data_IF_420401354610
#
_entry.id   IF_420401354610
#
_cell.length_a   1.000
_cell.length_b   1.000
_cell.length_c   1.000
_cell.angle_alpha   90.00
_cell.angle_beta   90.00
_cell.angle_gamma   90.00
#
_symmetry.space_group_name_H-M   'P 1'
#
loop_
_entity.id
_entity.type
_entity.pdbx_description
1 polymer ?
#
# COMPACT_ATOMS: atom_id res chain seq x y z
N UNK A 1 20.64 -2.85 18.60
CA UNK A 1 19.34 -2.24 17.81
C UNK A 1 18.54 -3.65 17.04
N UNK A 2 17.11 -2.84 17.75
CA UNK A 2 16.51 -3.38 16.99
C UNK A 2 15.87 -3.18 15.39
N UNK A 3 15.49 -4.37 14.60
CA UNK A 3 15.92 -5.15 13.48
C UNK A 3 14.14 -4.64 13.08
N UNK A 4 13.78 -3.94 11.77
CA UNK A 4 12.69 -3.71 11.04
C UNK A 4 11.97 -5.16 10.39
N UNK A 5 11.62 -5.82 10.91
CA UNK A 5 10.44 -7.08 10.05
C UNK A 5 9.39 -6.63 9.46
N UNK A 6 9.12 -7.33 8.31
CA UNK A 6 7.90 -7.15 7.73
C UNK A 6 7.38 -8.48 7.71
N UNK A 7 6.39 -8.65 8.48
CA UNK A 7 5.82 -10.05 8.16
C UNK A 7 3.64 -9.62 7.86
N UNK A 8 3.28 -10.54 7.60
CA UNK A 8 1.38 -10.51 7.64
C UNK A 8 0.99 -9.80 8.82
N UNK A 9 -0.54 -9.73 8.48
CA UNK A 9 -0.94 -8.50 9.25
C UNK A 9 -1.81 -9.51 10.11
N UNK A 10 -1.91 -9.61 11.35
CA UNK A 10 -2.86 -10.43 12.15
C UNK A 10 -3.75 -9.68 12.64
N UNK A 11 -4.92 -10.39 13.43
CA UNK A 11 -6.03 -10.04 14.14
C UNK A 11 -5.50 -9.09 15.14
N UNK A 12 -4.36 -9.35 16.22
CA UNK A 12 -3.74 -8.91 16.95
C UNK A 12 -3.21 -7.47 16.45
N UNK A 13 -2.60 -7.59 15.21
CA UNK A 13 -2.12 -5.81 14.67
C UNK A 13 -3.38 -5.40 14.50
N UNK A 14 -4.72 -5.36 14.58
CA UNK A 14 -5.77 -4.20 14.21
C UNK A 14 -5.61 -3.01 14.36
N UNK A 15 -5.30 -2.96 16.01
CA UNK A 15 -5.89 -1.59 16.71
C UNK A 15 -4.22 -0.60 16.46
N UNK A 16 -3.14 -1.29 16.31
CA UNK A 16 -2.14 0.14 16.10
C UNK A 16 -2.56 0.31 14.55
N UNK A 17 -3.02 -0.63 13.62
CA UNK A 17 -2.99 -0.61 12.04
C UNK A 17 -4.05 0.43 12.06
N UNK A 18 -4.98 0.72 12.95
CA UNK A 18 -6.21 1.48 12.74
C UNK A 18 -5.97 3.11 13.62
N UNK A 19 -5.07 2.94 14.44
CA UNK A 19 -4.74 4.18 15.18
C UNK A 19 -3.12 4.56 13.93
N UNK A 20 -2.46 3.59 13.28
CA UNK A 20 -2.39 4.61 11.97
C UNK A 20 -2.83 5.11 10.80
N UNK A 21 -4.00 4.23 10.78
CA UNK A 21 -4.96 4.89 9.76
C UNK A 21 -5.94 6.31 10.12
N UNK A 22 -6.07 6.60 11.52
CA UNK A 22 -6.56 7.29 11.92
C UNK A 22 -5.60 8.74 11.65
N UNK A 23 -4.44 8.57 12.00
CA UNK A 23 -3.05 9.74 11.95
C UNK A 23 -2.34 10.01 10.46
N UNK A 24 -3.04 9.42 9.38
CA UNK A 24 -3.06 9.12 8.63
C UNK A 24 -3.49 9.82 7.15
N UNK A 25 -4.59 9.36 7.28
CA UNK A 25 -5.86 9.82 5.97
C UNK A 25 -7.37 10.50 6.82
N UNK A 26 -7.98 11.38 5.95
CA UNK A 26 -8.64 12.29 6.53
C UNK A 26 -9.86 11.62 6.41
N UNK A 27 -10.12 10.52 6.03
CA UNK A 27 -11.27 9.79 5.27
C UNK A 27 -10.46 7.97 5.72
N UNK A 28 -10.59 7.78 7.69
CA UNK A 28 -9.75 6.82 7.35
C UNK A 28 -10.87 5.37 7.49
N UNK A 29 -10.19 4.38 6.91
CA UNK A 29 -11.46 2.92 6.44
C UNK A 29 -11.51 2.88 8.17
N UNK A 30 -12.93 2.43 8.32
CA UNK A 30 -13.53 1.60 9.95
C UNK A 30 -12.82 0.37 10.01
N UNK A 31 -12.79 -0.06 11.67
CA UNK A 31 -11.69 -1.42 11.76
C UNK A 31 -12.16 -2.67 11.34
N UNK A 32 -14.00 -2.32 10.84
CA UNK A 32 -14.60 -3.56 10.25
C UNK A 32 -14.37 -4.03 8.92
N UNK A 33 -13.42 -2.88 8.28
CA UNK A 33 -12.97 -3.13 6.83
C UNK A 33 -11.96 -3.25 6.65
N UNK A 34 -10.81 -3.28 7.95
CA UNK A 34 -9.41 -3.24 7.86
C UNK A 34 -9.16 -4.74 8.72
N UNK A 35 -10.49 -5.19 9.55
CA UNK A 35 -10.76 -6.33 10.00
C UNK A 35 -10.99 -7.19 8.39
N UNK A 36 -11.99 -7.18 7.80
CA UNK A 36 -12.04 -7.71 6.26
C UNK A 36 -10.98 -7.76 5.36
N UNK A 37 -10.32 -6.99 5.75
CA UNK A 37 -9.35 -7.38 4.73
C UNK A 37 -7.86 -8.11 4.94
N UNK A 38 -8.27 -8.62 6.32
CA UNK A 38 -7.46 -10.15 7.04
C UNK A 38 -7.98 -10.93 5.83
N UNK A 39 -8.96 -11.36 5.22
CA UNK A 39 -9.51 -12.25 5.29
C UNK A 39 -9.30 -12.01 3.50
N UNK A 40 -9.59 -11.01 2.98
CA UNK A 40 -9.54 -10.58 1.65
C UNK A 40 -8.80 -10.29 0.74
N UNK A 41 -7.39 -9.51 1.64
CA UNK A 41 -5.77 -9.78 0.73
C UNK A 41 -5.27 -10.83 0.85
N UNK A 42 -5.83 -11.74 1.25
CA UNK A 42 -5.28 -12.96 0.88
C UNK A 42 -3.00 -13.15 0.89
N UNK A 43 -2.83 -12.75 2.16
CA UNK A 43 -1.55 -12.47 1.52
C UNK A 43 -0.84 -11.35 1.84
N UNK A 44 -1.73 -10.47 1.21
CA UNK A 44 -1.40 -9.41 0.51
C UNK A 44 -1.72 -8.19 1.91
N UNK A 45 -1.72 -8.41 2.68
CA UNK A 45 -1.54 -7.47 3.85
C UNK A 45 -0.79 -7.29 5.34
N UNK A 46 0.27 -6.31 4.77
CA UNK A 46 1.43 -6.87 5.49
C UNK A 46 1.88 -5.80 6.70
N UNK A 47 2.18 -5.90 7.86
CA UNK A 47 3.04 -4.99 8.82
C UNK A 47 4.23 -4.96 8.81
N UNK A 48 4.72 -3.76 9.25
CA UNK A 48 5.98 -3.48 9.69
C UNK A 48 6.18 -3.41 10.99
N UNK A 49 7.33 -3.85 11.39
CA UNK A 49 7.13 -4.23 13.04
C UNK A 49 8.69 -3.69 13.27
N UNK A 50 9.24 -2.99 14.64
CA UNK A 50 9.97 -2.94 15.58
C UNK A 50 9.70 -3.76 17.23
N UNK A 51 10.24 -4.84 17.67
CA UNK A 51 9.26 -5.13 18.56
C UNK A 51 8.01 -5.49 18.42
N UNK A 52 7.15 -4.79 19.19
CA UNK A 52 5.62 -5.38 19.44
C UNK A 52 5.21 -4.06 18.75
N UNK A 53 6.14 -3.02 18.27
CA UNK A 53 5.31 -1.84 17.68
C UNK A 53 5.09 -1.98 16.44
N UNK A 54 3.54 -1.63 15.45
CA UNK A 54 3.55 -1.55 14.31
C UNK A 54 4.17 -0.62 14.40
N UNK A 55 5.17 0.15 12.87
CA UNK A 55 5.79 1.54 12.63
C UNK A 55 4.90 1.69 10.84
N UNK A 56 4.36 1.18 10.47
CA UNK A 56 3.24 1.14 9.35
C UNK A 56 2.82 -0.59 9.02
N UNK A 57 2.20 -0.17 7.49
CA UNK A 57 1.33 -1.46 6.98
C UNK A 57 1.12 -1.06 5.27
N UNK A 58 0.78 -2.06 4.80
CA UNK A 58 -0.17 -2.22 3.80
C UNK A 58 -1.17 -2.75 2.96
N UNK A 59 -2.00 -2.46 2.83
CA UNK A 59 -3.17 -3.65 2.27
C UNK A 59 -3.07 -3.76 0.89
N UNK A 60 -2.66 -4.75 -0.01
CA UNK A 60 -3.15 -5.41 -1.28
C UNK A 60 -4.03 -6.17 -1.64
N UNK A 61 -4.58 -6.21 -2.77
CA UNK A 61 -5.70 -6.71 -3.44
C UNK A 61 -5.37 -7.38 -4.90
N UNK A 62 -5.03 -8.76 -5.47
CA UNK A 62 -5.34 -8.69 -6.70
C UNK A 62 -6.69 -8.79 -7.49
N UNK A 63 -6.62 -7.84 -8.80
CA UNK A 63 -7.92 -7.58 -9.27
C UNK A 63 -7.33 -8.02 -11.20
N UNK A 64 -9.15 -8.09 -11.37
CA UNK A 64 -8.75 -9.02 -12.94
C UNK A 64 -7.47 -10.01 -13.08
N UNK A 65 -7.63 -11.25 -11.85
CA UNK A 65 -6.15 -12.16 -12.34
C UNK A 65 -4.97 -11.53 -12.30
N UNK A 66 -4.31 -10.10 -13.02
CA UNK A 66 -3.41 -9.58 -13.40
C UNK A 66 -2.95 -8.33 -12.88
N UNK A 67 -3.45 -7.71 -11.96
CA UNK A 67 -3.25 -6.39 -11.27
C UNK A 67 -3.28 -6.15 -9.78
N UNK A 68 -2.63 -5.75 -9.25
CA UNK A 68 -1.62 -5.66 -7.67
C UNK A 68 -2.44 -3.83 -7.84
N UNK A 69 -3.32 -4.34 -6.59
CA UNK A 69 -3.47 -2.77 -6.23
C UNK A 69 -3.29 -2.62 -5.22
N UNK A 70 -2.76 -1.38 -4.44
CA UNK A 70 -2.21 -1.10 -3.19
C UNK A 70 -3.20 -0.67 -2.93
N UNK A 71 -4.24 -1.16 -1.68
CA UNK A 71 -5.53 -0.36 -1.65
C UNK A 71 -4.88 0.63 -0.63
N UNK A 72 -4.13 0.41 0.50
CA UNK A 72 -3.69 1.63 1.25
C UNK A 72 -2.41 1.02 1.68
N UNK A 73 -1.36 2.13 2.12
CA UNK A 73 -0.28 2.21 2.50
C UNK A 73 -0.05 3.35 3.68
N UNK A 74 0.46 2.98 5.12
CA UNK A 74 0.47 3.90 5.92
C UNK A 74 1.73 3.59 6.78
N UNK A 75 2.52 4.88 7.50
CA UNK A 75 3.20 4.54 8.27
C UNK A 75 3.62 5.42 9.16
N UNK A 76 3.47 5.36 10.65
CA UNK A 76 3.73 6.09 11.72
C UNK A 76 4.70 7.60 11.22
N UNK A 77 3.45 8.45 11.67
CA UNK A 77 4.86 10.30 11.46
C UNK A 77 6.09 10.09 11.60
N UNK A 78 6.15 9.89 12.69
CA UNK A 78 7.52 10.11 13.88
C UNK A 78 8.63 8.76 12.73
N UNK A 79 7.88 7.81 12.38
CA UNK A 79 9.20 6.90 11.62
C UNK A 79 9.30 7.07 10.51
N UNK A 80 8.65 8.06 9.26
CA UNK A 80 9.07 8.66 8.29
C UNK A 80 10.56 8.38 7.55
N UNK A 81 10.57 8.40 6.58
CA UNK A 81 12.33 8.37 6.20
C UNK A 81 13.10 7.26 6.65
N UNK A 82 12.65 6.29 7.37
CA UNK A 82 13.42 5.04 8.01
C UNK A 82 13.40 4.20 6.69
N UNK A 83 12.83 4.18 5.59
CA UNK A 83 12.40 3.30 4.42
C UNK A 83 11.21 2.00 5.15
N UNK A 84 10.47 2.55 5.98
CA UNK A 84 9.32 1.57 6.22
C UNK A 84 8.61 1.35 4.79
N UNK A 85 7.83 2.41 4.74
CA UNK A 85 7.04 2.84 3.50
C UNK A 85 7.45 1.74 2.47
N UNK A 86 9.08 1.83 1.81
CA UNK A 86 9.59 1.18 0.94
C UNK A 86 9.82 -0.01 0.63
N UNK A 87 9.99 -0.69 2.17
CA UNK A 87 9.95 -1.97 2.59
C UNK A 87 8.88 -2.79 2.40
N UNK A 88 7.78 -1.83 2.89
CA UNK A 88 6.66 -2.70 2.61
C UNK A 88 6.08 -2.63 1.07
N UNK A 89 6.35 -1.69 0.32
CA UNK A 89 6.14 -1.41 -0.97
C UNK A 89 6.54 -2.88 -1.70
N UNK A 90 8.14 -2.62 -1.53
CA UNK A 90 8.77 -3.66 -2.63
C UNK A 90 8.27 -5.31 -1.96
N UNK A 91 8.18 -5.41 -0.77
CA UNK A 91 7.62 -6.83 -0.24
C UNK A 91 6.10 -6.84 -0.81
N UNK A 92 5.05 -6.04 -0.99
CA UNK A 92 3.76 -6.50 -1.69
C UNK A 92 4.28 -6.42 -3.07
N UNK A 93 4.87 -5.61 -3.39
CA UNK A 93 5.29 -5.48 -5.28
C UNK A 93 5.83 -7.07 -5.55
N UNK A 94 6.91 -7.89 -4.74
CA UNK A 94 7.15 -8.89 -4.91
C UNK A 94 6.14 -9.99 -4.71
N UNK A 95 5.26 -9.66 -3.65
CA UNK A 95 4.18 -10.80 -3.66
C UNK A 95 2.92 -10.89 -4.65
N UNK A 96 2.86 -9.72 -5.31
CA UNK A 96 2.30 -9.28 -6.58
C UNK A 96 2.46 -10.05 -8.40
N UNK A 97 3.69 -9.75 -8.39
CA UNK A 97 4.46 -10.64 -9.05
C UNK A 97 4.62 -11.98 -9.08
N UNK A 98 4.72 -12.50 -7.57
CA UNK A 98 4.91 -14.16 -7.20
C UNK A 98 3.33 -14.91 -8.05
N UNK A 99 2.25 -13.76 -7.33
CA UNK A 99 0.66 -14.26 -8.05
C UNK A 99 0.41 -14.04 -9.20
N UNK A 100 1.49 -13.24 -10.34
CA UNK A 100 1.45 -13.76 -11.48
C UNK A 100 0.76 -11.95 -12.19
N UNK A 101 0.89 -11.21 -11.17
CA UNK A 101 0.63 -9.56 -11.37
C UNK A 101 1.22 -9.40 -12.64
N UNK A 102 0.73 -8.87 -13.65
CA UNK A 102 1.62 -7.64 -14.96
C UNK A 102 1.72 -6.42 -14.36
N UNK A 103 1.19 -5.72 -13.50
CA UNK A 103 2.03 -4.46 -12.88
C UNK A 103 1.03 -4.71 -11.43
N UNK A 104 1.50 -3.00 -10.94
CA UNK A 104 0.89 -2.48 -9.84
C UNK A 104 0.67 -1.21 -9.81
N UNK A 105 -0.87 -0.83 -9.08
CA UNK A 105 -1.40 0.12 -9.52
C UNK A 105 -2.09 0.94 -7.84
N UNK A 106 -2.08 2.00 -8.40
CA UNK A 106 -2.96 2.83 -6.77
C UNK A 106 -3.40 4.21 -7.25
N UNK A 107 -4.22 4.82 -6.63
CA UNK A 107 -4.87 6.07 -6.20
C UNK A 107 -4.04 6.85 -5.62
N UNK A 108 -3.67 8.53 -5.61
CA UNK A 108 -3.10 9.36 -4.58
C UNK A 108 -3.43 10.29 -4.83
N UNK A 109 -4.23 11.14 -3.63
CA UNK A 109 -4.42 12.49 -4.06
C UNK A 109 -3.54 13.67 -4.48
N UNK A 110 -4.20 14.08 -5.26
CA UNK A 110 -3.41 15.03 -6.41
C UNK A 110 -2.65 16.19 -5.86
N UNK A 111 -2.74 16.29 -4.52
CA UNK A 111 -2.28 17.59 -3.46
C UNK A 111 -1.51 16.61 -2.70
N UNK A 112 -1.63 15.48 -2.67
CA UNK A 112 -0.24 14.53 -1.82
C UNK A 112 0.69 14.48 -2.47
N UNK A 113 1.92 15.57 -2.37
CA UNK A 113 3.60 15.96 -3.06
C UNK A 113 4.16 14.81 -2.38
N UNK A 114 3.95 14.07 -1.04
CA UNK A 114 4.86 12.95 -0.66
C UNK A 114 4.83 11.80 -1.05
N UNK A 115 3.59 11.69 -1.01
CA UNK A 115 2.83 10.10 -1.83
C UNK A 115 3.34 9.84 -3.29
N UNK A 116 3.32 10.95 -4.25
CA UNK A 116 3.69 11.24 -5.69
C UNK A 116 5.08 10.91 -5.59
N UNK A 117 5.48 11.60 -4.68
CA UNK A 117 7.17 11.98 -4.85
C UNK A 117 7.54 10.48 -4.61
N UNK A 118 7.20 9.86 -3.72
CA UNK A 118 7.11 8.39 -2.99
C UNK A 118 6.82 7.62 -4.03
N UNK A 119 5.63 7.25 -4.30
CA UNK A 119 5.68 6.40 -5.71
C UNK A 119 6.54 6.52 -6.93
N UNK A 120 6.50 7.98 -7.53
CA UNK A 120 8.06 8.25 -8.94
C UNK A 120 9.00 7.59 -8.32
N UNK A 121 9.82 7.47 -7.31
CA UNK A 121 11.03 7.18 -6.75
C UNK A 121 10.98 5.79 -6.79
N UNK A 122 9.98 5.09 -6.77
CA UNK A 122 9.37 3.83 -6.54
C UNK A 122 9.18 3.18 -8.01
N UNK A 123 9.36 3.66 -9.05
CA UNK A 123 9.44 3.40 -10.82
C UNK A 123 7.95 3.43 -11.02
N UNK A 124 6.78 4.11 -10.18
CA UNK A 124 5.65 4.75 -10.46
C UNK A 124 5.64 5.35 -11.85
N UNK A 125 4.39 5.51 -12.44
CA UNK A 125 4.36 6.34 -13.46
C UNK A 125 2.79 6.88 -13.69
N UNK A 126 2.56 8.55 -13.33
CA UNK A 126 0.93 8.57 -13.64
C UNK A 126 0.20 8.21 -15.22
N UNK A 127 -0.86 7.55 -15.13
CA UNK A 127 -1.69 6.83 -16.27
C UNK A 127 -2.51 7.72 -16.77
N UNK A 128 -3.62 8.70 -15.32
CA UNK A 128 -4.84 9.26 -15.51
C UNK A 128 -4.98 9.90 -14.27
N UNK A 129 -6.37 10.63 -14.84
CA UNK A 129 -5.87 11.57 -13.51
C UNK A 129 -8.04 10.78 -13.38
N UNK A 130 -8.47 10.99 -12.15
CA UNK A 130 -9.49 10.47 -11.91
C UNK A 130 -10.31 11.65 -10.96
N UNK A 131 -11.25 12.15 -11.19
CA UNK A 131 -11.90 13.44 -11.07
C UNK A 131 -12.55 13.04 -9.86
N UNK A 132 -13.07 13.55 -8.66
CA UNK A 132 -13.78 13.44 -7.71
C UNK A 132 -13.81 12.12 -7.12
N UNK A 133 -12.70 11.70 -7.09
CA UNK A 133 -12.41 10.38 -6.68
C UNK A 133 -12.07 10.23 -4.82
N UNK A 134 -11.43 11.37 -4.29
CA UNK A 134 -11.88 11.30 -2.74
C UNK A 134 -12.99 12.56 -2.53
N UNK A 135 -14.19 12.50 -2.89
CA UNK A 135 -15.13 13.51 -2.70
C UNK A 135 -15.24 14.46 -3.88
N UNK A 136 -15.83 15.72 -3.54
CA UNK A 136 -16.14 16.74 -4.15
C UNK A 136 -14.79 17.49 -4.67
N UNK A 137 -14.10 17.71 -5.88
CA UNK A 137 -13.17 19.02 -5.82
C UNK A 137 -11.73 17.97 -5.50
N UNK A 138 -11.85 16.75 -4.76
CA UNK A 138 -10.71 15.95 -4.84
C UNK A 138 -10.06 14.94 -5.48
N UNK A 139 -9.29 15.33 -6.44
CA UNK A 139 -8.86 14.29 -7.49
C UNK A 139 -8.12 13.19 -7.09
N UNK A 140 -7.51 12.28 -8.11
CA UNK A 140 -6.66 11.26 -7.82
C UNK A 140 -6.31 11.13 -9.16
N UNK A 141 -4.23 10.92 -8.66
CA UNK A 141 -4.22 10.48 -10.22
C UNK A 141 -3.95 8.65 -9.56
N UNK A 142 -4.10 8.14 -10.86
CA UNK A 142 -3.80 6.72 -10.83
C UNK A 142 -2.32 6.59 -11.46
N UNK A 143 -1.72 5.79 -10.39
CA UNK A 143 -0.28 5.48 -10.80
C UNK A 143 0.24 3.96 -10.55
N UNK A 144 0.91 3.83 -12.16
CA UNK A 144 1.06 2.30 -12.41
C UNK A 144 2.71 2.18 -12.57
N UNK A 145 3.19 1.23 -12.31
CA UNK A 145 4.54 0.30 -12.56
C UNK A 145 3.81 -1.05 -13.03
N UNK A 146 4.74 -1.47 -14.82
CA UNK A 146 4.82 -2.44 -14.90
C UNK A 146 6.18 -3.81 -14.27
N UNK A 147 5.61 -4.63 -13.87
CA UNK A 147 6.58 -5.65 -14.06
C UNK A 147 7.39 -6.25 -14.69
N UNK A 148 8.82 -6.34 -14.74
CA UNK A 148 9.47 -7.13 -15.92
C UNK A 148 9.48 -8.42 -16.16
N UNK A 149 8.56 -9.37 -15.94
CA UNK A 149 8.00 -10.54 -16.21
C UNK A 149 7.41 -10.58 -17.29
N UNK A 150 6.42 -9.62 -17.84
CA UNK A 150 5.55 -9.29 -18.33
C UNK A 150 5.76 -9.42 -20.25
N UNK A 151 7.81 -9.69 -20.26
CA UNK A 151 8.14 -9.95 -21.37
C UNK A 151 8.08 -11.16 -22.14
N UNK A 152 7.54 -11.97 -22.09
CA UNK A 152 7.49 -13.51 -22.89
C UNK A 152 6.31 -13.93 -23.61
N UNK A 153 5.86 -13.34 -24.85
CA UNK A 153 4.93 -14.27 -25.50
C UNK A 153 5.51 -14.94 -26.57
N UNK A 154 6.58 -15.79 -26.29
CA UNK A 154 6.13 -16.91 -27.82
C UNK A 154 4.97 -17.43 -27.75
#
# INVERSE_FOLDING_TARGET
>A
MSSIIISDATAQDLQQIYEIEEESFENPYPLSLLRAYLFLADGLYLVAREDQHILGYTIGMRQFQTRGHVVSIATRGTQRRRGVGSSLLKILESRFEKIGCKYVYLEVNVKNRDAINFYLKHGYSIVRTRKNYYGRDKHAFVMLKPFSSSTSFE
#
